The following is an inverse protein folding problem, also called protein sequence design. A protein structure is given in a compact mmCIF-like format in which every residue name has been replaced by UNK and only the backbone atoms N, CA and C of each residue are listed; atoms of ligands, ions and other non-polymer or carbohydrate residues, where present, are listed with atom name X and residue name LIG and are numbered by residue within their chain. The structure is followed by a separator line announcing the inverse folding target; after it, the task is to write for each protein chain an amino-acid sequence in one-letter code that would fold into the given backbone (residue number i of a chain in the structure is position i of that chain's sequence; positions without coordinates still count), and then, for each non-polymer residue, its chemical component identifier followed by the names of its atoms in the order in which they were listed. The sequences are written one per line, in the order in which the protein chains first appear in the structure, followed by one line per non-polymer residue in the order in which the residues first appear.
data_IF_158709287177
#
_entry.id   IF_158709287177
#
_cell.length_a   1.000
_cell.length_b   1.000
_cell.length_c   1.000
_cell.angle_alpha   90.00
_cell.angle_beta   90.00
_cell.angle_gamma   90.00
#
_symmetry.space_group_name_H-M   'P 1'
#
loop_
_entity.id
_entity.type
_entity.pdbx_description
1 polymer ?
#
# COMPACT_ATOMS: atom_id res chain seq x y z
N UNK A 1 3.15 22.52 10.78
CA UNK A 1 2.14 23.11 9.98
C UNK A 1 1.68 21.66 8.79
N UNK A 2 0.68 21.38 8.12
CA UNK A 2 0.33 20.53 7.13
C UNK A 2 -0.71 20.82 6.30
N UNK A 3 -0.40 20.56 5.04
CA UNK A 3 -1.70 21.33 4.05
C UNK A 3 -2.70 20.01 3.30
N UNK A 4 -3.96 19.72 3.59
CA UNK A 4 -4.04 19.03 3.00
C UNK A 4 -4.61 18.99 1.93
N UNK A 5 -4.79 18.41 1.23
CA UNK A 5 -5.28 18.40 -0.37
C UNK A 5 -5.96 17.55 -0.86
N UNK A 6 -6.92 16.74 0.19
CA UNK A 6 -7.77 16.07 -0.01
C UNK A 6 -7.65 14.73 -0.62
N UNK A 7 -8.90 13.80 -1.29
CA UNK A 7 -8.85 12.51 -1.48
C UNK A 7 -8.42 12.75 -3.14
N UNK A 8 -7.96 11.85 -3.74
CA UNK A 8 -8.25 11.70 -5.26
C UNK A 8 -7.37 12.94 -6.36
N UNK A 9 -6.23 13.52 -5.68
CA UNK A 9 -5.26 14.31 -5.48
C UNK A 9 -4.60 14.19 -6.74
N UNK A 10 -4.71 14.81 -8.31
CA UNK A 10 -4.07 14.56 -9.24
C UNK A 10 -2.59 14.84 -8.72
N UNK A 11 -1.64 14.36 -9.57
CA UNK A 11 -0.06 14.52 -9.43
C UNK A 11 0.48 15.97 -9.94
N UNK A 12 -0.17 16.51 -10.55
CA UNK A 12 0.51 17.91 -10.86
C UNK A 12 -0.04 18.76 -9.93
N UNK A 13 -1.20 19.04 -9.07
CA UNK A 13 -1.36 19.64 -8.11
C UNK A 13 -0.91 19.01 -6.76
N UNK A 14 -0.49 18.17 -6.45
CA UNK A 14 0.19 17.39 -5.00
C UNK A 14 1.73 18.26 -5.57
N UNK A 15 2.49 18.16 -6.71
CA UNK A 15 3.69 18.59 -6.67
C UNK A 15 3.92 20.66 -7.02
N UNK A 16 2.88 20.81 -7.21
CA UNK A 16 2.53 22.47 -7.64
C UNK A 16 2.58 22.94 -6.22
N UNK A 17 1.63 22.17 -5.42
CA UNK A 17 1.43 22.55 -3.96
C UNK A 17 2.78 22.33 -2.78
N UNK A 18 3.65 21.46 -3.04
CA UNK A 18 4.79 21.35 -2.77
C UNK A 18 5.63 22.31 -2.80
N UNK A 19 6.09 22.94 -4.16
CA UNK A 19 6.90 23.87 -4.31
C UNK A 19 6.43 25.15 -3.74
N UNK A 20 4.29 25.16 -4.15
CA UNK A 20 4.16 27.05 -3.74
C UNK A 20 4.34 26.86 -2.30
N UNK A 21 4.33 26.06 -1.30
CA UNK A 21 4.44 26.07 -0.10
C UNK A 21 5.85 25.44 0.80
N UNK A 22 6.81 25.59 -0.35
CA UNK A 22 8.12 24.78 0.02
C UNK A 22 8.38 23.84 1.29
N UNK A 23 7.43 22.88 0.61
CA UNK A 23 7.26 22.24 2.04
C UNK A 23 8.59 21.07 2.08
N UNK A 24 8.71 20.37 3.35
CA UNK A 24 9.76 19.66 3.78
C UNK A 24 9.16 18.35 3.47
N UNK A 25 8.24 17.88 3.43
CA UNK A 25 7.71 16.58 3.03
C UNK A 25 6.71 16.39 2.30
N UNK A 26 6.39 15.10 1.23
CA UNK A 26 5.08 15.29 1.02
C UNK A 26 4.54 13.39 1.48
N UNK A 27 3.22 13.57 2.15
CA UNK A 27 3.00 11.99 2.05
C UNK A 27 2.22 11.92 1.31
N UNK A 28 2.06 10.71 1.20
CA UNK A 28 0.84 9.77 0.28
C UNK A 28 0.28 8.87 0.85
N UNK A 29 -1.30 8.46 0.98
CA UNK A 29 -1.60 7.44 1.51
C UNK A 29 -2.63 6.72 0.45
N UNK A 30 -2.67 5.67 0.61
CA UNK A 30 -3.40 4.38 -0.63
C UNK A 30 -4.07 4.01 0.10
N UNK A 31 -5.66 3.71 -0.38
CA UNK A 31 -6.52 2.97 0.23
C UNK A 31 -6.98 1.66 -0.62
N UNK A 32 -6.89 2.32 -2.09
CA UNK A 32 -7.30 0.85 -3.08
C UNK A 32 -6.39 0.88 -4.05
N UNK A 33 -6.18 -0.14 -4.69
CA UNK A 33 -4.81 -0.49 -5.29
C UNK A 33 -4.40 0.33 -6.85
N UNK A 34 -5.38 0.50 -7.53
CA UNK A 34 -4.83 2.02 -8.50
C UNK A 34 -3.46 3.33 -7.64
N UNK A 35 -4.07 3.39 -5.74
CA UNK A 35 -3.39 4.49 -5.15
C UNK A 35 -1.63 4.20 -5.50
N UNK A 36 -1.68 3.13 -6.11
CA UNK A 36 -0.16 2.52 -6.03
C UNK A 36 0.77 2.90 -7.31
N UNK A 37 0.03 3.16 -8.08
CA UNK A 37 0.26 4.06 -10.05
C UNK A 37 0.93 5.35 -9.49
N UNK A 38 -0.61 5.98 -8.95
CA UNK A 38 -0.50 7.30 -8.50
C UNK A 38 0.65 7.55 -7.75
N UNK A 39 1.11 6.69 -6.93
CA UNK A 39 2.42 7.02 -6.32
C UNK A 39 3.77 7.24 -6.80
N UNK A 40 3.39 6.01 -7.95
CA UNK A 40 4.89 5.87 -8.66
C UNK A 40 4.48 7.06 -9.46
N UNK A 41 3.41 7.96 -10.31
CA UNK A 41 3.42 9.48 -11.03
C UNK A 41 3.90 9.93 -10.45
N UNK A 42 3.59 10.38 -8.95
CA UNK A 42 3.91 11.66 -8.23
C UNK A 42 5.78 11.75 -7.91
N UNK A 43 5.92 10.70 -7.80
CA UNK A 43 7.64 10.55 -7.33
C UNK A 43 8.30 10.81 -9.06
N UNK A 44 8.15 10.31 -10.48
CA UNK A 44 7.93 10.22 -11.07
C UNK A 44 8.27 11.84 -11.60
N UNK A 45 6.99 12.84 -11.64
CA UNK A 45 7.18 13.84 -11.86
C UNK A 45 7.62 15.09 -10.98
N UNK A 46 8.14 14.66 -9.39
CA UNK A 46 9.22 14.99 -9.01
C UNK A 46 10.70 14.72 -9.05
N UNK A 47 11.01 13.56 -9.72
CA UNK A 47 12.26 13.75 -10.19
C UNK A 47 12.38 14.40 -11.87
N UNK A 48 11.20 14.80 -12.57
CA UNK A 48 11.18 14.88 -13.76
C UNK A 48 11.63 16.25 -13.51
N UNK A 49 11.26 17.38 -12.54
CA UNK A 49 11.11 18.83 -11.70
C UNK A 49 12.97 18.91 -10.79
N UNK A 50 13.27 18.16 -11.00
CA UNK A 50 14.76 17.64 -10.01
C UNK A 50 14.47 18.50 -8.82
N UNK A 51 13.14 17.85 -8.24
CA UNK A 51 13.06 18.32 -6.71
C UNK A 51 13.71 17.22 -6.10
N UNK A 52 13.86 17.42 -4.58
CA UNK A 52 14.75 17.05 -3.59
C UNK A 52 13.93 16.73 -2.23
N UNK A 53 12.25 16.64 -2.44
CA UNK A 53 11.55 16.91 -1.05
C UNK A 53 11.48 15.42 -1.33
N UNK A 54 11.47 14.86 0.38
CA UNK A 54 11.37 13.34 1.04
C UNK A 54 9.83 12.70 0.54
N UNK A 55 9.70 11.83 -0.02
CA UNK A 55 8.68 11.51 -0.07
C UNK A 55 8.12 10.57 0.98
N UNK A 56 6.46 10.50 2.02
CA UNK A 56 6.28 9.26 2.98
C UNK A 56 5.88 8.72 2.05
N UNK A 57 5.45 7.24 2.38
CA UNK A 57 4.19 6.64 1.68
C UNK A 57 3.96 5.67 2.98
N UNK A 58 2.85 5.79 2.53
CA UNK A 58 1.19 5.21 3.69
C UNK A 58 -0.26 4.72 3.26
N UNK A 59 -0.37 4.00 4.14
CA UNK A 59 -2.25 3.59 3.80
C UNK A 59 -2.24 2.11 3.46
N UNK A 60 -3.91 1.57 3.71
CA UNK A 60 -3.68 0.01 3.67
C UNK A 60 -2.77 -0.93 2.61
N UNK A 61 -3.37 0.20 1.13
CA UNK A 61 -2.98 -1.00 0.35
C UNK A 61 -1.21 -0.90 0.13
N UNK A 62 -0.70 -0.04 0.72
CA UNK A 62 0.80 0.27 0.88
C UNK A 62 1.93 -0.57 1.14
N UNK A 63 2.77 -1.40 1.44
CA UNK A 63 4.08 -2.15 1.74
C UNK A 63 5.18 -1.57 1.82
N UNK A 64 5.99 -1.99 2.57
CA UNK A 64 7.46 -1.81 2.27
C UNK A 64 8.03 -2.42 1.15
N UNK A 65 7.83 -3.44 0.93
CA UNK A 65 8.32 -4.53 -0.43
C UNK A 65 7.68 -3.33 -1.42
N UNK A 66 6.45 -2.97 -1.65
CA UNK A 66 6.35 -2.51 -2.74
C UNK A 66 6.77 -1.11 -2.99
N UNK A 67 7.04 -0.35 -1.65
CA UNK A 67 7.99 0.64 -1.83
C UNK A 67 9.35 0.92 -2.13
N UNK A 68 9.83 0.02 -1.71
CA UNK A 68 11.23 -0.53 -1.81
C UNK A 68 12.10 -0.86 -3.56
N UNK A 69 10.92 -1.50 -3.57
CA UNK A 69 11.00 -2.15 -5.52
C UNK A 69 10.43 -1.52 -6.32
N UNK A 70 8.78 -0.65 -6.22
CA UNK A 70 8.49 -0.13 -7.21
C UNK A 70 8.21 1.02 -7.34
N UNK A 71 8.68 1.85 -5.88
CA UNK A 71 8.53 3.52 -6.26
C UNK A 71 9.91 4.18 -5.64
N UNK A 72 10.63 3.65 -4.85
CA UNK A 72 11.62 4.06 -4.58
C UNK A 72 13.19 4.16 -5.21
N UNK A 73 12.57 3.42 -6.53
CA UNK A 73 14.07 3.09 -7.21
C UNK A 73 13.53 4.56 -8.46
N UNK A 74 12.67 4.71 -8.62
CA UNK A 74 11.72 6.02 -9.59
C UNK A 74 12.39 7.38 -8.91
N UNK A 75 13.14 7.50 -8.20
CA UNK A 75 13.31 8.83 -7.30
C UNK A 75 14.27 8.81 -6.68
N UNK A 76 15.52 9.94 -7.00
CA UNK A 76 16.63 10.57 -6.01
C UNK A 76 16.72 10.26 -4.69
N UNK A 77 15.28 11.29 -4.25
CA UNK A 77 15.17 11.65 -3.11
C UNK A 77 14.75 10.67 -2.19
N UNK A 78 14.59 10.77 -0.57
CA UNK A 78 14.42 9.57 0.00
C UNK A 78 12.91 9.09 -0.11
N UNK A 79 12.11 7.95 -0.35
CA UNK A 79 11.05 7.24 -0.34
C UNK A 79 10.71 6.79 0.88
N UNK A 80 9.92 6.85 2.26
CA UNK A 80 9.84 6.51 2.99
C UNK A 80 8.35 5.54 3.15
N UNK A 81 8.75 4.39 3.79
CA UNK A 81 7.14 3.25 3.90
C UNK A 81 6.90 3.47 5.17
N UNK A 82 5.80 4.12 5.46
CA UNK A 82 4.94 4.17 7.02
C UNK A 82 4.31 3.62 7.31
N UNK A 83 4.37 2.47 8.13
CA UNK A 83 3.83 1.46 8.34
C UNK A 83 2.49 2.00 9.35
N UNK A 84 2.97 2.96 10.05
CA UNK A 84 1.43 3.65 11.29
C UNK A 84 1.69 4.88 10.98
N UNK A 85 0.68 5.60 11.25
CA UNK A 85 0.28 7.20 11.15
C UNK A 85 1.56 7.92 12.53
N UNK A 86 1.27 7.15 13.43
CA UNK A 86 2.22 7.54 14.59
C UNK A 86 3.23 7.89 14.67
N UNK A 87 3.89 6.75 13.34
CA UNK A 87 5.37 6.90 13.15
C UNK A 87 5.87 8.17 12.55
N UNK A 88 4.68 8.83 11.98
CA UNK A 88 5.56 9.97 11.29
C UNK A 88 6.31 11.45 11.70
N UNK A 89 5.99 11.33 12.93
CA UNK A 89 6.87 12.09 13.94
C UNK A 89 8.27 11.53 13.93
N UNK A 90 8.25 10.52 14.55
CA UNK A 90 9.65 10.22 14.20
C UNK A 90 10.16 10.28 13.21
N UNK A 91 9.69 9.77 12.01
CA UNK A 91 10.01 9.92 11.01
C UNK A 91 10.80 11.20 10.16
N UNK A 92 10.34 12.26 10.52
CA UNK A 92 10.05 13.37 9.97
C UNK A 92 11.15 13.86 10.88
N UNK A 93 10.92 13.98 12.24
CA UNK A 93 12.09 14.70 13.48
C UNK A 93 13.76 13.97 12.63
N UNK A 94 13.53 12.24 12.82
CA UNK A 94 15.15 11.99 11.84
C UNK A 94 15.43 12.63 11.06
N UNK A 95 14.72 12.59 9.96
CA UNK A 95 14.80 13.73 8.63
C UNK A 95 15.13 15.14 8.57
N UNK A 96 14.72 16.13 9.52
CA UNK A 96 14.84 17.35 9.82
C UNK A 96 16.35 16.79 11.09
N UNK A 97 16.72 16.36 11.45
CA UNK A 97 17.78 16.31 12.40
C UNK A 97 19.33 15.90 11.72
N UNK A 98 20.56 16.07 12.91
CA UNK A 98 21.81 16.25 11.97
C UNK A 98 21.80 14.56 11.78
N UNK A 99 21.44 13.75 12.14
CA UNK A 99 21.42 11.90 11.54
C UNK A 99 20.56 12.27 10.74
N UNK A 100 20.27 12.95 9.57
CA UNK A 100 19.64 12.57 8.52
C UNK A 100 20.11 11.44 7.34
N UNK A 101 21.60 11.68 7.25
CA UNK A 101 22.35 10.93 6.09
C UNK A 101 22.07 9.39 6.80
N UNK A 102 22.65 9.27 8.20
CA UNK A 102 22.31 8.14 8.42
C UNK A 102 21.31 7.23 8.76
N UNK A 103 20.10 8.38 8.72
CA UNK A 103 18.86 7.55 8.60
C UNK A 103 18.44 7.27 7.33
N UNK A 104 19.31 7.98 6.31
CA UNK A 104 18.61 7.28 4.71
C UNK A 104 19.69 6.27 4.49
N UNK A 105 21.28 6.49 5.00
CA UNK A 105 21.80 5.18 4.65
C UNK A 105 21.32 4.19 5.06
N UNK A 106 20.51 3.84 6.68
CA UNK A 106 19.85 2.84 7.04
C UNK A 106 19.01 2.16 6.26
N UNK A 107 18.44 3.37 5.76
CA UNK A 107 17.43 2.95 4.81
C UNK A 107 17.49 2.70 3.55
N UNK A 108 18.39 2.90 2.53
CA UNK A 108 18.93 2.32 1.66
C UNK A 108 19.24 0.70 1.88
N UNK A 109 19.88 0.81 2.91
CA UNK A 109 20.90 -0.52 3.04
C UNK A 109 19.54 -1.50 3.34
N UNK A 110 18.30 -1.23 3.44
CA UNK A 110 17.31 -2.51 4.03
C UNK A 110 16.72 -2.55 2.79
N UNK A 111 16.15 -1.44 1.75
CA UNK A 111 15.60 -1.52 0.75
C UNK A 111 16.32 -2.50 -0.53
N UNK A 112 17.63 -2.05 0.08
CA UNK A 112 18.75 -3.26 -0.94
C UNK A 112 18.58 -4.42 -0.76
N UNK A 113 18.14 -5.04 0.72
CA UNK A 113 18.25 -6.34 0.94
C UNK A 113 17.06 -6.87 0.61
N UNK A 114 16.10 -6.21 0.71
CA UNK A 114 14.28 -6.50 -0.06
C UNK A 114 14.87 -6.37 -1.28
N UNK A 115 15.37 -5.74 -2.13
CA UNK A 115 15.24 -6.05 -3.66
C UNK A 115 16.09 -7.17 -3.90
N UNK A 116 17.37 -7.57 -3.07
CA UNK A 116 17.79 -8.71 -3.34
C UNK A 116 17.02 -9.98 -2.95
N UNK A 117 16.14 -10.12 -1.80
CA UNK A 117 15.89 -11.10 -1.74
C UNK A 117 14.54 -11.45 -2.12
N UNK A 118 13.50 -10.53 -2.93
CA UNK A 118 12.76 -10.45 -3.81
C UNK A 118 13.18 -10.81 -5.54
N UNK A 119 14.48 -10.34 -5.61
CA UNK A 119 15.58 -10.98 -7.05
C UNK A 119 15.67 -12.75 -6.88
N UNK A 120 15.80 -12.98 -5.51
CA UNK A 120 16.37 -14.44 -5.60
C UNK A 120 15.26 -15.43 -5.12
N UNK A 121 14.31 -14.67 -4.30
CA UNK A 121 12.42 -15.37 -4.90
C UNK A 121 12.63 -16.69 -6.27
N UNK A 122 12.75 -17.98 -5.77
CA UNK A 122 12.53 -18.89 -6.69
C UNK A 122 10.81 -18.12 -7.19
N UNK A 123 10.87 -18.35 -8.51
CA UNK A 123 9.43 -18.51 -9.30
C UNK A 123 8.77 -19.88 -8.35
N UNK A 124 8.24 -20.04 -7.99
CA UNK A 124 7.03 -21.44 -7.86
C UNK A 124 7.27 -22.10 -9.17
N UNK A 125 8.03 -23.48 -9.48
CA UNK A 125 7.55 -24.09 -10.75
C UNK A 125 5.79 -23.83 -10.96
N UNK A 126 5.49 -23.32 -11.70
CA UNK A 126 3.92 -23.11 -12.02
C UNK A 126 4.01 -25.00 -12.83
N UNK A 127 2.63 -25.60 -12.27
CA UNK A 127 2.52 -26.87 -12.93
C UNK A 127 1.93 -26.06 -14.53
N UNK A 128 2.50 -27.45 -15.24
CA UNK A 128 1.90 -27.56 -16.79
C UNK A 128 0.26 -27.46 -16.68
N UNK A 129 0.11 -26.41 -17.39
CA UNK A 129 -1.32 -26.49 -17.30
C UNK A 129 -2.40 -27.92 -17.75
N UNK A 130 -1.67 -28.64 -18.58
CA UNK A 130 -2.90 -30.07 -18.21
C UNK A 130 -2.51 -30.38 -16.79
N UNK A 131 -1.12 -30.52 -16.65
CA UNK A 131 -1.45 -31.23 -15.07
C UNK A 131 -2.36 -30.64 -13.71
N UNK A 132 -2.52 -29.02 -14.48
CA UNK A 132 -3.17 -28.15 -13.11
C UNK A 132 -4.48 -28.62 -13.66
N UNK A 133 -5.12 -28.68 -15.01
CA UNK A 133 -6.40 -29.02 -15.11
C UNK A 133 -6.46 -30.64 -14.37
N UNK A 134 -5.75 -31.50 -14.80
CA UNK A 134 -5.75 -32.83 -14.09
C UNK A 134 -6.36 -32.91 -12.57
N UNK A 135 -5.42 -31.99 -12.09
CA UNK A 135 -5.85 -31.85 -10.90
C UNK A 135 -6.81 -30.92 -10.09
N UNK A 136 -7.47 -30.54 -11.10
CA UNK A 136 -8.39 -29.51 -10.52
C UNK A 136 -9.52 -30.54 -9.50
N UNK A 137 -10.16 -29.26 -8.71
CA UNK A 137 -11.13 -29.85 -7.49
C UNK A 137 -12.58 -30.52 -8.39
N UNK A 138 -12.70 -31.85 -8.74
CA UNK A 138 -13.99 -32.36 -9.17
C UNK A 138 -14.69 -32.08 -8.14
N UNK A 139 -15.88 -31.41 -8.42
CA UNK A 139 -17.26 -31.12 -8.18
C UNK A 139 -18.10 -32.22 -7.85
N UNK A 140 -18.84 -32.96 -7.57
CA UNK A 140 -20.11 -33.82 -8.11
C UNK A 140 -20.90 -33.22 -7.66
N UNK A 141 -21.82 -32.53 -8.66
CA UNK A 141 -23.14 -31.53 -8.60
C UNK A 141 -24.52 -32.06 -7.56
N UNK A 142 -24.34 -33.87 -8.23
CA UNK A 142 -25.38 -35.02 -7.69
C UNK A 142 -25.18 -35.32 -5.97
N UNK A 143 -24.48 -35.60 -6.25
CA UNK A 143 -23.69 -36.10 -4.45
C UNK A 143 -23.83 -34.99 -3.47
N UNK A 144 -23.42 -33.32 -4.48
CA UNK A 144 -23.33 -32.66 -3.20
C UNK A 144 -24.57 -32.26 -2.17
N UNK A 145 -24.81 -32.19 -1.03
CA UNK A 145 -25.87 -31.54 -0.69
C UNK A 145 -25.91 -30.03 -0.63
N UNK A 146 -26.60 -29.14 -1.05
CA UNK A 146 -26.97 -27.88 -1.82
C UNK A 146 -27.88 -27.06 -0.52
N UNK A 147 -27.18 -26.51 0.26
CA UNK A 147 -28.33 -26.43 1.30
C UNK A 147 -29.09 -24.98 0.73
N UNK A 148 -30.41 -25.30 0.55
CA UNK A 148 -31.63 -24.27 -0.03
C UNK A 148 -31.74 -23.56 1.12
N UNK A 149 -31.94 -22.35 0.46
CA UNK A 149 -31.87 -21.02 1.65
C UNK A 149 -33.32 -20.91 2.17
N UNK A 150 -33.55 -20.38 3.13
CA UNK A 150 -35.10 -20.49 3.50
C UNK A 150 -35.60 -19.14 3.08
N UNK A 151 -35.06 -18.09 2.55
CA UNK A 151 -35.99 -17.86 1.40
C UNK A 151 -35.25 -17.34 0.16
N UNK A 152 -35.73 -16.91 -0.96
CA UNK A 152 -35.63 -16.26 -2.04
C UNK A 152 -35.57 -15.14 -2.20
N UNK A 153 -34.45 -14.04 -2.31
CA UNK A 153 -34.47 -12.60 -2.84
C UNK A 153 -33.54 -11.68 -1.59
N UNK A 154 -34.33 -10.38 -1.12
CA UNK A 154 -33.93 -9.81 -0.56
C UNK A 154 -35.14 -9.55 0.68
N UNK A 155 -34.00 -9.80 1.83
CA UNK A 155 -35.21 -9.32 3.20
C UNK A 155 -34.10 -8.48 3.67
N UNK A 156 -35.10 -7.43 4.11
CA UNK A 156 -34.75 -6.48 4.88
C UNK A 156 -35.10 -6.57 6.94
N UNK A 157 -34.15 -7.02 7.38
CA UNK A 157 -34.18 -7.09 9.28
C UNK A 157 -34.05 -5.95 9.83
N UNK A 158 -35.08 -5.69 10.40
CA UNK A 158 -35.07 -4.51 11.33
C UNK A 158 -35.27 -4.72 12.74
N UNK A 159 -35.33 -4.21 13.89
CA UNK A 159 -34.70 -4.18 14.75
C UNK A 159 -34.12 -5.43 15.39
N UNK A 160 -32.75 -5.29 14.96
CA UNK A 160 -31.83 -6.86 15.53
C UNK A 160 -31.65 -6.41 16.56
N UNK A 161 -31.45 -7.23 17.96
CA UNK A 161 -31.35 -7.03 18.83
C UNK A 161 -29.25 -7.25 19.10
N UNK A 162 -28.75 -6.41 20.02
CA UNK A 162 -27.26 -5.87 19.58
C UNK A 162 -26.65 -7.58 20.29
N UNK A 163 -27.43 -8.17 21.43
CA UNK A 163 -26.80 -8.71 22.30
C UNK A 163 -26.57 -10.34 21.41
N UNK A 164 -27.70 -10.50 20.62
CA UNK A 164 -27.66 -11.31 19.70
C UNK A 164 -26.36 -11.73 18.71
N UNK A 165 -26.57 -10.08 18.10
CA UNK A 165 -25.39 -9.84 17.26
C UNK A 165 -23.69 -10.29 18.02
N UNK A 166 -23.70 -9.66 19.10
CA UNK A 166 -22.14 -9.99 19.92
C UNK A 166 -21.79 -11.22 19.89
N UNK A 167 -22.27 -11.98 19.83
CA UNK A 167 -21.94 -13.58 20.45
C UNK A 167 -21.36 -13.97 18.84
N UNK A 168 -21.10 -13.16 17.68
CA UNK A 168 -20.61 -13.70 16.72
C UNK A 168 -19.68 -12.71 15.91
N UNK A 169 -19.34 -11.85 16.89
CA UNK A 169 -18.03 -10.41 16.61
C UNK A 169 -16.84 -10.90 16.97
N UNK A 170 -16.02 -11.36 16.19
CA UNK A 170 -14.19 -11.89 16.71
C UNK A 170 -14.03 -10.51 17.33
N UNK A 171 -13.40 -10.66 18.51
CA UNK A 171 -13.17 -8.98 18.83
C UNK A 171 -11.35 -9.10 18.70
#
# INVERSE_FOLDING_TARGET
EVIDLGVMCPTEKIVEAAIENNVDFIGLSGLITPSLEEMMNVVKELERRHLQIPVLIGGATTSKVHTAIKIAPLYSAPVIYVSDAAKNAGICSALLSANRQDFINKLNAEYELIRKLHLNRKVNDLLPLADARANRYKFDVKSAQITKPQFIGNKKIVNVDLKEIIKFIDW
#
